data_IF_628779148299
#
_entry.id   IF_628779148299
#
_cell.length_a   1.000
_cell.length_b   1.000
_cell.length_c   1.000
_cell.angle_alpha   90.00
_cell.angle_beta   90.00
_cell.angle_gamma   90.00
#
_symmetry.space_group_name_H-M   'P 1'
#
loop_
_entity.id
_entity.type
_entity.pdbx_description
1 polymer ?
#
# COMPACT_ATOMS: atom_id res chain seq x y z
N UNK A 1 -6.88 13.70 -32.59
CA UNK A 1 -7.52 14.94 -32.23
C UNK A 1 -8.71 14.13 -31.22
N UNK A 2 -9.82 13.78 -31.95
CA UNK A 2 -11.02 13.18 -31.19
C UNK A 2 -10.69 11.61 -30.00
N UNK A 3 -9.70 11.05 -30.92
CA UNK A 3 -9.27 9.40 -29.72
C UNK A 3 -8.96 9.79 -28.38
N UNK A 4 -8.16 10.96 -28.19
CA UNK A 4 -7.39 11.26 -27.18
C UNK A 4 -8.00 11.83 -25.87
N UNK A 5 -9.14 12.47 -26.36
CA UNK A 5 -10.12 13.44 -26.06
C UNK A 5 -11.46 12.39 -25.64
N UNK A 6 -11.63 10.91 -26.40
CA UNK A 6 -12.26 10.65 -26.00
C UNK A 6 -11.84 9.63 -25.20
N UNK A 7 -10.31 8.93 -25.37
CA UNK A 7 -9.80 8.64 -24.05
C UNK A 7 -9.60 9.02 -22.64
N UNK A 8 -9.66 10.10 -22.61
CA UNK A 8 -9.56 11.16 -21.31
C UNK A 8 -10.46 11.51 -20.63
N UNK A 9 -12.40 11.47 -21.98
CA UNK A 9 -13.29 11.78 -21.12
C UNK A 9 -13.79 10.03 -20.17
N UNK A 10 -12.92 8.75 -21.26
CA UNK A 10 -13.42 7.62 -20.54
C UNK A 10 -12.77 7.44 -19.39
N UNK A 11 -10.95 7.60 -19.07
CA UNK A 11 -10.56 7.83 -17.72
C UNK A 11 -11.48 8.64 -17.19
N UNK A 12 -11.80 9.95 -17.29
CA UNK A 12 -12.79 10.79 -16.33
C UNK A 12 -13.69 10.15 -15.92
N UNK A 13 -14.76 8.91 -16.92
CA UNK A 13 -15.87 8.54 -16.17
C UNK A 13 -15.73 6.75 -15.74
N UNK A 14 -14.35 6.37 -15.60
CA UNK A 14 -13.96 5.53 -15.08
C UNK A 14 -13.29 5.72 -13.89
N UNK A 15 -13.16 6.53 -13.84
CA UNK A 15 -12.51 7.75 -12.36
C UNK A 15 -13.15 8.68 -11.62
N UNK A 16 -14.19 9.31 -12.68
CA UNK A 16 -15.45 9.67 -11.86
C UNK A 16 -16.25 8.55 -11.03
N UNK A 17 -15.41 8.26 -9.66
CA UNK A 17 -16.50 7.92 -8.71
C UNK A 17 -17.73 8.63 -8.58
N UNK A 18 -18.82 8.05 -8.58
CA UNK A 18 -20.19 8.65 -8.24
C UNK A 18 -19.44 9.44 -6.80
N UNK A 19 -20.46 10.65 -6.80
CA UNK A 19 -19.88 12.01 -5.87
C UNK A 19 -21.13 10.46 -4.55
N UNK A 20 -19.64 10.63 -3.59
CA UNK A 20 -20.08 9.86 -2.08
C UNK A 20 -20.46 8.58 -1.74
N UNK A 21 -20.22 7.63 -2.29
CA UNK A 21 -20.23 6.54 -1.52
C UNK A 21 -19.87 5.75 -0.59
N UNK A 22 -18.35 6.90 -0.56
CA UNK A 22 -17.23 6.55 0.75
C UNK A 22 -18.26 6.95 2.23
N UNK A 23 -18.96 8.63 1.66
CA UNK A 23 -18.95 9.98 2.97
C UNK A 23 -19.82 8.76 4.07
N UNK A 24 -20.48 7.93 3.99
CA UNK A 24 -21.49 7.41 4.85
C UNK A 24 -20.53 6.08 5.62
N UNK A 25 -19.68 6.05 5.45
CA UNK A 25 -19.22 4.32 6.05
C UNK A 25 -18.16 5.07 6.80
N UNK A 26 -18.95 5.17 8.38
CA UNK A 26 -18.10 5.29 9.72
C UNK A 26 -17.74 4.09 10.18
N UNK A 27 -16.69 4.03 10.81
CA UNK A 27 -15.95 2.35 11.51
C UNK A 27 -16.77 2.70 12.95
N UNK A 28 -17.39 1.75 13.45
CA UNK A 28 -17.54 1.31 14.96
C UNK A 28 -16.88 2.49 15.75
N UNK A 29 -17.02 3.44 16.79
CA UNK A 29 -16.80 4.16 17.74
C UNK A 29 -15.52 3.38 18.56
N UNK A 30 -16.74 2.28 19.08
CA UNK A 30 -15.78 1.27 20.24
C UNK A 30 -14.13 0.80 19.94
N UNK A 31 -14.11 0.37 18.59
CA UNK A 31 -12.96 -0.27 18.26
C UNK A 31 -11.83 0.49 18.49
N UNK A 32 -10.35 -0.03 19.06
CA UNK A 32 -9.32 0.58 19.17
C UNK A 32 -9.02 0.46 17.64
N UNK A 33 -7.88 2.01 17.50
CA UNK A 33 -7.26 1.63 16.37
C UNK A 33 -5.81 1.27 16.02
N UNK A 34 -5.57 0.05 15.88
CA UNK A 34 -4.47 -0.69 16.26
C UNK A 34 -4.29 -1.27 14.62
N UNK A 35 -2.98 -1.44 14.36
CA UNK A 35 -1.90 -1.84 13.89
C UNK A 35 -1.18 -2.99 13.79
N UNK A 36 -1.13 -4.03 13.82
CA UNK A 36 -0.12 -5.56 14.18
C UNK A 36 0.73 -5.99 13.05
N UNK A 37 1.99 -5.34 12.76
CA UNK A 37 2.41 -5.57 11.79
C UNK A 37 3.05 -7.04 11.97
N UNK A 38 3.75 -7.56 13.76
CA UNK A 38 3.87 -9.37 13.20
C UNK A 38 2.77 -10.26 12.64
N UNK A 39 1.47 -9.52 13.01
CA UNK A 39 0.53 -10.45 12.43
C UNK A 39 -0.53 -9.88 11.48
N UNK A 40 -0.31 -8.81 10.96
CA UNK A 40 -0.77 -8.24 9.35
C UNK A 40 -1.95 -7.85 9.69
N UNK A 41 -2.49 -7.21 11.00
CA UNK A 41 -3.95 -7.34 11.66
C UNK A 41 -4.27 -5.74 11.61
N UNK A 42 -4.91 -5.15 11.10
CA UNK A 42 -5.51 -3.39 11.22
C UNK A 42 -6.90 -3.90 11.35
N UNK A 43 -7.14 -3.27 13.36
CA UNK A 43 -8.59 -2.96 13.74
C UNK A 43 -9.08 -4.05 13.73
N UNK A 44 -8.44 -5.90 13.86
CA UNK A 44 -9.02 -7.03 14.19
C UNK A 44 -9.12 -7.09 12.66
N UNK A 45 -8.93 -6.79 11.84
CA UNK A 45 -9.24 -7.08 9.86
C UNK A 45 -8.31 -8.08 9.36
N UNK A 46 -7.60 -9.65 9.54
CA UNK A 46 -6.45 -9.74 9.20
C UNK A 46 -6.25 -9.79 7.66
N UNK A 47 -4.85 -9.26 7.05
CA UNK A 47 -4.73 -9.51 5.66
C UNK A 47 -4.73 -10.82 5.34
N UNK A 48 -4.67 -11.35 3.85
CA UNK A 48 -5.30 -12.89 3.43
C UNK A 48 -6.18 -13.34 4.02
N UNK A 49 -7.44 -12.67 5.05
CA UNK A 49 -8.01 -13.03 5.56
C UNK A 49 -10.22 -12.93 4.68
N UNK A 50 -10.67 -13.49 5.26
CA UNK A 50 -12.17 -13.23 4.89
C UNK A 50 -12.65 -11.97 4.89
N UNK A 51 -13.05 -11.10 3.40
CA UNK A 51 -13.87 -10.12 3.06
C UNK A 51 -14.89 -9.94 4.43
N UNK A 52 -15.59 -10.72 4.83
CA UNK A 52 -16.68 -10.76 5.99
C UNK A 52 -16.32 -10.07 7.17
N UNK A 53 -14.83 -10.03 7.55
CA UNK A 53 -14.13 -9.47 8.68
C UNK A 53 -14.01 -8.10 8.56
N UNK A 54 -14.55 -7.40 7.44
CA UNK A 54 -14.20 -5.86 7.40
C UNK A 54 -15.60 -5.62 7.78
N UNK A 55 -16.99 -6.14 7.68
CA UNK A 55 -17.97 -5.80 8.36
C UNK A 55 -17.94 -5.59 9.90
N UNK A 56 -17.16 -6.55 10.64
CA UNK A 56 -17.06 -5.82 11.89
C UNK A 56 -16.63 -4.37 12.55
N UNK A 57 -16.23 -3.50 10.94
CA UNK A 57 -15.58 -2.63 10.96
C UNK A 57 -16.97 -1.35 11.09
N UNK A 58 -17.87 -2.11 10.87
CA UNK A 58 -19.43 -1.23 10.33
C UNK A 58 -19.41 -1.16 8.70
N UNK A 59 -21.15 -0.83 8.61
CA UNK A 59 -21.33 -1.82 7.34
C UNK A 59 -20.58 -0.71 6.04
N UNK A 60 -19.92 -1.13 5.26
CA UNK A 60 -19.87 -1.09 3.95
C UNK A 60 -21.20 -0.76 3.10
N UNK A 61 -21.65 0.50 2.66
CA UNK A 61 -22.63 0.38 1.74
C UNK A 61 -22.37 -0.25 0.19
N UNK A 62 -21.32 -0.70 -0.48
CA UNK A 62 -20.62 -1.66 -1.56
C UNK A 62 -19.31 -1.26 -1.55
N UNK A 63 -18.44 -2.36 -1.78
CA UNK A 63 -17.19 -2.01 -2.62
C UNK A 63 -17.18 -1.64 -4.21
N UNK A 64 -16.61 -0.44 -4.20
CA UNK A 64 -16.54 -0.88 -5.75
C UNK A 64 -15.19 -0.95 -6.33
N UNK A 65 -15.09 -2.29 -7.04
CA UNK A 65 -14.38 -3.27 -7.46
C UNK A 65 -13.61 -3.71 -6.78
N UNK A 66 -13.85 -4.13 -5.73
CA UNK A 66 -13.33 -5.02 -4.30
C UNK A 66 -12.46 -3.93 -3.61
N UNK A 67 -12.25 -2.34 -3.63
CA UNK A 67 -12.17 -1.50 -2.68
C UNK A 67 -12.90 -1.10 -1.72
N UNK A 68 -12.33 -1.43 -0.06
CA UNK A 68 -13.77 -0.82 0.23
C UNK A 68 -12.74 0.61 1.48
N UNK A 69 -13.44 1.54 1.46
CA UNK A 69 -12.50 2.95 2.17
C UNK A 69 -13.50 3.57 3.65
N UNK A 70 -12.73 3.74 4.55
CA UNK A 70 -12.69 4.49 5.27
C UNK A 70 -12.26 5.92 5.58
N UNK A 71 -12.63 6.97 4.71
CA UNK A 71 -11.97 7.93 4.38
C UNK A 71 -12.06 9.07 6.33
N UNK A 72 -12.68 9.29 6.63
CA UNK A 72 -12.56 9.47 7.87
C UNK A 72 -11.62 8.86 9.56
N UNK A 73 -11.28 8.15 9.16
CA UNK A 73 -10.23 6.92 9.38
C UNK A 73 -9.13 6.75 8.87
N UNK A 74 -8.86 7.45 7.72
CA UNK A 74 -7.40 6.95 7.40
C UNK A 74 -7.31 5.74 6.62
N UNK A 75 -8.39 4.76 6.41
CA UNK A 75 -8.31 3.24 5.65
C UNK A 75 -8.64 2.71 5.09
N UNK A 76 -8.04 2.02 4.17
CA UNK A 76 -8.84 1.18 3.11
C UNK A 76 -8.38 -0.31 2.79
N UNK A 77 -9.08 -1.14 2.03
CA UNK A 77 -8.97 -2.46 2.38
C UNK A 77 -9.53 -3.23 0.85
N UNK A 78 -8.39 -3.53 0.00
CA UNK A 78 -8.33 -4.22 -1.51
C UNK A 78 -8.68 -5.65 -1.17
N UNK A 79 -9.74 -6.20 -2.06
CA UNK A 79 -10.32 -7.61 -2.32
C UNK A 79 -10.55 -7.86 -3.17
N UNK A 80 -9.89 -9.29 -3.04
CA UNK A 80 -10.16 -9.89 -4.66
C UNK A 80 -10.18 -11.29 -3.93
N UNK A 81 -11.52 -11.82 -4.47
CA UNK A 81 -11.80 -13.24 -4.67
C UNK A 81 -12.14 -13.67 -3.47
N UNK A 82 -12.59 -12.67 -2.74
CA UNK A 82 -13.35 -12.46 -1.40
C UNK A 82 -12.58 -12.49 -0.44
N UNK A 83 -10.85 -12.33 -0.66
CA UNK A 83 -10.16 -12.18 0.51
C UNK A 83 -9.61 -10.51 0.55
N UNK A 84 -8.90 -10.58 1.50
CA UNK A 84 -8.21 -9.05 2.05
C UNK A 84 -6.77 -9.18 1.47
N UNK A 85 -6.46 -8.56 0.53
CA UNK A 85 -5.14 -8.51 -0.35
C UNK A 85 -4.40 -7.41 -0.04
N UNK A 86 -5.04 -6.39 0.10
CA UNK A 86 -4.20 -5.10 0.64
C UNK A 86 -4.53 -4.27 1.49
N UNK A 87 -4.03 -3.67 3.20
CA UNK A 87 -4.63 -2.86 4.22
C UNK A 87 -3.32 -1.49 3.42
N UNK A 88 -4.10 -0.23 3.27
CA UNK A 88 -3.93 0.64 3.36
C UNK A 88 -4.04 1.50 4.33
N UNK A 89 -2.85 2.23 4.98
CA UNK A 89 -3.84 3.30 6.08
C UNK A 89 -2.74 4.67 6.24
N UNK A 90 -3.70 5.54 6.29
CA UNK A 90 -3.17 6.73 5.59
C UNK A 90 -2.62 7.48 7.20
N UNK A 91 -1.02 8.33 7.14
CA UNK A 91 -0.67 8.43 8.61
C UNK A 91 -1.09 10.70 8.39
N UNK A 92 -1.29 10.77 6.95
CA UNK A 92 -1.49 11.88 7.03
C UNK A 92 -2.97 12.79 5.89
N UNK A 93 -3.16 13.85 6.25
CA UNK A 93 -3.90 14.41 5.01
C UNK A 93 -3.27 14.63 3.45
N UNK A 94 -4.09 13.90 2.56
CA UNK A 94 -3.75 13.71 1.27
C UNK A 94 -4.65 14.48 0.70
N UNK A 95 -4.30 15.38 -0.36
CA UNK A 95 -5.56 16.25 -1.26
C UNK A 95 -6.27 15.38 -2.52
N UNK A 96 -5.53 13.97 -2.53
CA UNK A 96 -6.28 12.96 -3.44
C UNK A 96 -7.65 12.58 -3.38
N UNK A 97 -8.34 12.41 -2.11
CA UNK A 97 -9.78 12.34 -1.91
C UNK A 97 -10.39 13.75 -0.68
N UNK A 98 -11.28 14.13 -1.31
CA UNK A 98 -12.22 15.15 -0.41
C UNK A 98 -12.16 14.60 1.00
N UNK A 99 -11.97 14.33 2.63
CA UNK A 99 -12.62 14.41 3.69
C UNK A 99 -11.18 13.29 4.31
N UNK A 100 -9.76 12.97 3.52
CA UNK A 100 -9.03 12.33 3.64
C UNK A 100 -8.93 12.46 5.30
N UNK A 101 -9.14 11.82 6.07
CA UNK A 101 -8.62 12.20 7.66
C UNK A 101 -6.90 10.96 7.62
N UNK A 102 -5.99 11.48 8.65
CA UNK A 102 -5.25 10.55 8.89
C UNK A 102 -5.54 9.89 9.88
N UNK A 103 -4.77 8.54 10.25
CA UNK A 103 -4.99 7.54 11.30
C UNK A 103 -4.37 7.89 12.32
N UNK A 104 -5.42 8.11 12.93
CA UNK A 104 -4.68 8.48 14.83
C UNK A 104 -4.59 7.31 15.35
N UNK A 105 -4.44 6.16 14.99
CA UNK A 105 -3.85 4.76 15.59
C UNK A 105 -2.82 4.55 16.42
N UNK A 106 -2.14 3.12 16.55
CA UNK A 106 -0.71 3.10 16.94
C UNK A 106 -0.77 1.82 15.72
N UNK A 107 0.45 1.77 15.46
CA UNK A 107 1.68 0.47 15.18
C UNK A 107 1.93 -0.40 16.26
N UNK A 108 1.72 -1.96 16.05
CA UNK A 108 2.40 -2.73 17.21
C UNK A 108 3.30 -3.40 16.66
N UNK A 109 4.82 -3.30 16.66
CA UNK A 109 5.77 -4.00 16.27
C UNK A 109 6.41 -4.73 17.39
N UNK A 110 7.12 -6.25 17.47
CA UNK A 110 7.17 -7.03 18.70
C UNK A 110 6.90 -6.37 20.02
N UNK A 111 5.19 -6.74 20.15
CA UNK A 111 4.83 -6.41 21.36
C UNK A 111 4.86 -4.38 21.81
N UNK A 112 5.65 -4.28 21.01
CA UNK A 112 6.18 -2.49 21.14
C UNK A 112 4.83 -1.32 20.43
N UNK A 113 3.78 -0.31 21.10
CA UNK A 113 3.59 0.07 20.46
C UNK A 113 3.90 1.46 20.28
N UNK A 114 3.79 1.90 18.81
CA UNK A 114 4.26 3.42 18.31
C UNK A 114 3.22 4.01 17.36
N UNK A 115 3.21 5.06 17.35
CA UNK A 115 2.55 6.42 17.00
C UNK A 115 3.52 6.89 15.45
N UNK A 116 2.67 6.82 14.47
CA UNK A 116 3.51 7.04 12.90
C UNK A 116 2.31 8.21 12.93
N UNK A 117 3.30 9.28 12.11
CA UNK A 117 2.44 10.53 11.72
C UNK A 117 3.39 11.62 10.52
N UNK A 118 2.94 12.58 10.99
CA UNK A 118 3.41 13.54 9.88
C UNK A 118 4.93 14.47 10.52
N UNK A 119 4.60 13.77 11.69
CA UNK A 119 6.51 13.78 12.04
C UNK A 119 7.70 12.83 12.25
N UNK A 120 6.91 11.55 11.86
CA UNK A 120 7.48 10.67 12.17
C UNK A 120 8.82 10.23 10.74
N UNK A 121 9.97 10.06 10.93
CA UNK A 121 10.70 10.15 9.57
C UNK A 121 11.28 8.88 9.03
N UNK A 122 11.60 8.97 8.09
CA UNK A 122 12.37 7.50 7.52
C UNK A 122 13.10 6.56 8.20
N UNK A 123 13.95 7.72 9.08
CA UNK A 123 15.12 6.56 10.02
C UNK A 123 14.72 6.25 11.37
N UNK A 124 13.39 7.12 11.32
CA UNK A 124 13.31 6.46 12.69
C UNK A 124 11.96 4.93 12.40
N UNK A 125 11.37 4.97 11.19
CA UNK A 125 10.54 3.62 10.88
C UNK A 125 11.99 2.53 10.74
N UNK A 126 12.87 3.24 9.92
CA UNK A 126 13.99 1.89 9.90
C UNK A 126 14.54 1.69 11.09
N UNK A 127 14.56 2.74 12.14
CA UNK A 127 15.00 2.31 13.50
C UNK A 127 14.00 0.73 14.48
N UNK A 128 12.96 1.59 13.92
CA UNK A 128 11.77 0.37 14.33
C UNK A 128 11.45 -0.72 13.48
N UNK A 129 11.63 -1.31 12.54
CA UNK A 129 11.51 -2.24 11.91
C UNK A 129 12.21 -2.50 11.25
N UNK A 130 13.65 -2.48 11.57
CA UNK A 130 15.09 -2.81 11.02
C UNK A 130 15.70 -2.19 9.57
N UNK A 131 16.63 -3.41 8.72
CA UNK A 131 16.96 -2.42 7.55
C UNK A 131 15.54 -3.14 6.73
N UNK A 132 15.71 -1.90 5.94
CA UNK A 132 14.41 -2.34 4.95
C UNK A 132 15.26 -2.82 3.49
N UNK A 133 14.21 -3.59 3.07
CA UNK A 133 14.94 -4.37 1.53
C UNK A 133 15.18 -3.57 0.33
N UNK A 134 14.51 -3.31 -0.01
CA UNK A 134 14.30 -1.79 -0.82
C UNK A 134 14.48 -0.49 -0.40
N UNK A 135 14.74 0.50 -0.98
CA UNK A 135 15.10 2.23 -0.54
C UNK A 135 14.50 3.06 -1.84
N UNK A 136 14.18 3.37 -2.05
CA UNK A 136 13.73 4.53 -3.36
C UNK A 136 13.41 5.53 -2.99
N UNK A 137 14.14 6.47 -3.67
CA UNK A 137 13.80 8.19 -3.24
C UNK A 137 14.27 9.11 -4.55
N UNK A 138 13.15 9.20 -4.87
CA UNK A 138 12.85 9.89 -6.34
C UNK A 138 13.35 11.62 -5.79
N UNK A 139 13.78 12.10 -7.30
CA UNK A 139 13.77 13.40 -7.06
C UNK A 139 12.72 14.71 -7.18
N UNK A 140 11.15 13.98 -7.02
CA UNK A 140 10.25 14.76 -6.95
C UNK A 140 9.52 14.59 -5.79
N UNK A 141 10.81 13.93 -4.92
CA UNK A 141 10.48 14.48 -3.28
C UNK A 141 9.38 13.63 -2.37
N UNK A 142 9.54 12.07 -2.93
CA UNK A 142 9.05 10.81 -2.47
C UNK A 142 9.83 9.65 -2.72
N UNK A 143 9.93 9.59 -0.99
CA UNK A 143 10.77 8.01 -0.60
C UNK A 143 9.57 6.77 -0.39
N UNK A 144 9.96 5.70 -1.16
CA UNK A 144 9.65 4.59 -0.82
C UNK A 144 10.19 3.15 -0.15
N UNK A 145 9.85 3.11 1.01
CA UNK A 145 10.95 2.06 2.03
C UNK A 145 9.93 0.70 1.83
N UNK A 146 10.64 -0.40 1.77
CA UNK A 146 9.79 -1.65 1.21
C UNK A 146 10.59 -2.42 2.71
N UNK A 147 9.58 -3.36 3.20
CA UNK A 147 9.84 -4.25 4.47
C UNK A 147 9.16 -5.64 3.40
N UNK A 148 10.42 -6.86 3.29
CA UNK A 148 9.82 -7.67 2.96
C UNK A 148 9.79 -9.05 4.15
N UNK A 149 8.90 -10.12 4.42
CA UNK A 149 8.29 -10.67 5.20
C UNK A 149 7.46 -11.81 4.45
N UNK A 150 6.79 -11.99 5.28
CA UNK A 150 5.33 -13.24 5.09
C UNK A 150 4.38 -12.13 4.43
N UNK A 151 4.78 -10.74 4.35
CA UNK A 151 4.13 -9.65 3.82
C UNK A 151 5.02 -8.72 3.53
N UNK A 152 4.31 -7.84 2.35
CA UNK A 152 5.02 -6.73 1.96
C UNK A 152 4.50 -5.65 2.38
N UNK A 153 5.34 -4.66 2.95
CA UNK A 153 4.61 -3.71 3.73
C UNK A 153 5.16 -2.48 3.10
N UNK A 154 5.03 -1.36 2.79
CA UNK A 154 5.59 -0.36 1.74
C UNK A 154 5.09 0.97 2.78
N UNK A 155 6.03 1.87 2.73
CA UNK A 155 5.67 3.32 3.53
C UNK A 155 6.13 4.14 2.67
N UNK A 156 4.85 4.94 1.82
CA UNK A 156 5.22 6.33 1.06
C UNK A 156 5.36 7.52 1.80
N UNK A 157 6.36 8.17 1.68
CA UNK A 157 6.87 9.18 2.54
C UNK A 157 7.06 10.41 1.26
N UNK A 158 6.32 11.20 1.67
CA UNK A 158 6.34 12.61 0.91
C UNK A 158 7.40 13.70 1.64
N UNK A 159 8.90 13.83 1.20
CA UNK A 159 10.19 14.61 2.14
C UNK A 159 9.29 15.69 2.62
N UNK A 160 8.35 16.77 1.85
CA UNK A 160 7.41 17.83 2.83
C UNK A 160 6.34 17.74 3.87
N UNK A 161 5.82 16.33 3.50
CA UNK A 161 4.82 15.43 4.57
C UNK A 161 5.14 14.72 5.43
N UNK A 162 6.00 14.26 5.60
CA UNK A 162 6.75 12.78 5.76
C UNK A 162 6.38 11.64 5.95
N UNK A 163 5.19 11.78 6.21
CA UNK A 163 4.28 10.21 5.77
C UNK A 163 3.30 9.98 5.31
N UNK A 164 3.18 9.35 3.87
CA UNK A 164 1.97 9.34 3.27
C UNK A 164 1.18 8.25 3.40
N UNK A 165 1.47 7.31 3.66
CA UNK A 165 0.77 5.84 4.00
C UNK A 165 1.70 4.65 4.04
N UNK A 166 0.86 3.45 5.10
CA UNK A 166 1.67 2.18 4.77
C UNK A 166 0.29 1.44 4.25
N UNK A 167 1.09 0.65 2.95
CA UNK A 167 0.24 -0.67 2.59
C UNK A 167 0.64 -1.97 3.22
N UNK A 168 0.08 -2.84 3.89
CA UNK A 168 0.72 -4.17 3.98
C UNK A 168 -0.34 -5.30 2.77
N UNK A 169 0.88 -6.22 1.95
CA UNK A 169 0.18 -6.86 1.14
C UNK A 169 0.48 -8.36 0.60
N UNK A 170 -0.44 -9.01 0.68
CA UNK A 170 -0.09 -10.53 0.63
C UNK A 170 0.89 -10.52 -0.57
N UNK A 171 2.27 -11.18 -0.57
CA UNK A 171 3.05 -11.85 -1.13
C UNK A 171 2.11 -12.68 -1.96
N UNK A 172 1.81 -12.52 -3.24
CA UNK A 172 1.45 -13.21 -4.59
C UNK A 172 2.76 -13.96 -4.57
N UNK A 173 2.72 -15.51 -4.87
CA UNK A 173 4.32 -16.63 -4.37
C UNK A 173 4.50 -16.39 -5.85
N UNK A 174 4.97 -15.11 -6.14
CA UNK A 174 6.10 -14.61 -7.58
C UNK A 174 7.49 -14.93 -7.35
N UNK A 175 7.86 -16.46 -7.71
CA UNK A 175 8.94 -16.92 -7.25
C UNK A 175 9.30 -17.44 -8.42
N UNK A 176 9.34 -16.88 -9.59
CA UNK A 176 9.49 -16.42 -11.31
C UNK A 176 9.79 -15.25 -11.58
N UNK A 177 10.78 -14.96 -10.93
CA UNK A 177 11.57 -13.50 -11.73
C UNK A 177 12.97 -14.45 -12.08
N UNK A 178 12.65 -14.92 -13.05
CA UNK A 178 14.05 -15.44 -13.73
C UNK A 178 15.52 -14.60 -13.52
N UNK A 179 16.13 -15.01 -13.06
CA UNK A 179 17.65 -14.86 -12.72
C UNK A 179 18.35 -15.22 -14.37
N UNK A 180 17.96 -14.55 -15.58
CA UNK A 180 18.89 -14.08 -16.66
C UNK A 180 20.40 -13.11 -15.90
N UNK A 181 20.90 -13.76 -15.30
CA UNK A 181 22.31 -14.06 -15.00
C UNK A 181 23.11 -14.40 -15.92
N UNK A 182 23.12 -14.21 -17.64
CA UNK A 182 23.90 -14.68 -18.46
C UNK A 182 25.31 -13.85 -18.59
N UNK A 183 26.31 -13.50 -18.31
CA UNK A 183 27.36 -12.78 -18.19
C UNK A 183 28.01 -13.00 -19.50
N UNK A 184 28.25 -11.38 -20.35
CA UNK A 184 28.43 -11.48 -21.79
C UNK A 184 30.50 -11.85 -21.34
N UNK A 185 30.12 -12.41 -22.65
CA UNK A 185 31.54 -12.98 -23.02
C UNK A 185 31.60 -12.21 -24.76
N UNK A 186 31.94 -11.32 -24.67
CA UNK A 186 32.94 -10.76 -26.03
C UNK A 186 33.83 -11.87 -26.70
N UNK A 187 34.43 -11.72 -27.62
CA UNK A 187 35.16 -11.30 -28.26
C UNK A 187 35.91 -13.32 -28.12
N UNK A 188 35.95 -14.14 -29.00
CA UNK A 188 37.21 -13.80 -30.49
C UNK A 188 37.30 -15.38 -31.23
N UNK A 189 37.52 -14.70 -32.58
CA UNK A 189 37.97 -15.45 -33.96
C UNK A 189 39.03 -15.91 -33.50
N UNK A 190 39.46 -17.58 -33.65
CA UNK A 190 40.59 -17.50 -34.31
C UNK A 190 40.51 -18.01 -35.55
N UNK A 191 41.85 -17.71 -36.43
CA UNK A 191 41.77 -17.63 -38.01
C UNK A 191 41.72 -19.31 -38.39
N UNK A 192 41.03 -19.60 -39.39
CA UNK A 192 42.02 -20.99 -40.46
C UNK A 192 42.49 -22.49 -39.86
N UNK A 193 41.57 -23.34 -40.40
CA UNK A 193 42.10 -23.96 -41.87
C UNK A 193 41.55 -25.28 -42.16
N UNK A 194 41.54 -25.67 -43.68
CA UNK A 194 40.95 -26.80 -44.08
C UNK A 194 40.16 -26.31 -45.36
N UNK A 195 40.64 -26.91 -46.61
CA UNK A 195 40.47 -27.20 -47.88
C UNK A 195 41.43 -26.85 -49.17
#
# INVERSE_FOLDING_TARGET
>A
MKLIETMKNLASQLFSLPEDQFIDWKRDPELEYLVDLDKNICCGVCLGGSSLAIESLGRPSGALAGLYCYPTDGLSFFVEEHVVETITINFTTTDDLPRNEAFDGKIIVSDQEFKFGSETSDLEIIKILGEPDKYYNDTEGMGIVYFRGNTDMHFKFDFEKTLLYIALNQIGDDTNEEDDNSPTSASSQPPSAVG
#
